data_IF_336170714272
#
_entry.id   IF_336170714272
#
_cell.length_a   1.000
_cell.length_b   1.000
_cell.length_c   1.000
_cell.angle_alpha   90.00
_cell.angle_beta   90.00
_cell.angle_gamma   90.00
#
_symmetry.space_group_name_H-M   'P 1'
#
loop_
_entity.id
_entity.type
_entity.pdbx_description
1 polymer ?
#
# COMPACT_ATOMS: atom_id res chain seq x y z
N UNK A 1 -15.72 16.71 -3.07
CA UNK A 1 -15.57 15.17 -3.54
C UNK A 1 -15.08 14.91 -2.43
N UNK A 2 -15.89 13.57 -1.74
CA UNK A 2 -15.28 12.57 -0.82
C UNK A 2 -14.41 11.60 -1.65
N UNK A 3 -12.89 11.75 -1.43
CA UNK A 3 -12.09 11.02 -1.83
C UNK A 3 -12.27 9.46 -1.40
N UNK A 4 -12.86 8.36 -1.47
CA UNK A 4 -13.60 7.15 -1.47
C UNK A 4 -12.09 6.27 -0.45
N UNK A 5 -12.30 6.35 0.80
CA UNK A 5 -10.45 5.90 1.30
C UNK A 5 -10.66 4.28 0.89
N UNK A 6 -11.19 3.72 0.29
CA UNK A 6 -10.94 2.75 -0.71
C UNK A 6 -9.98 3.08 -1.74
N UNK A 7 -10.44 3.75 -2.55
CA UNK A 7 -9.54 4.10 -3.57
C UNK A 7 -7.93 4.70 -3.57
N UNK A 8 -8.04 4.71 -2.18
CA UNK A 8 -6.62 6.02 -1.42
C UNK A 8 -6.00 4.42 -0.99
N UNK A 9 -6.60 3.64 -0.81
CA UNK A 9 -5.80 2.07 -0.24
C UNK A 9 -5.70 1.57 -1.39
N UNK A 10 -6.73 1.32 -2.36
CA UNK A 10 -6.15 0.25 -3.78
C UNK A 10 -4.94 1.05 -4.36
N UNK A 11 -5.17 2.47 -4.57
CA UNK A 11 -4.09 3.83 -5.25
C UNK A 11 -2.94 2.99 -4.16
N UNK A 12 -2.65 3.05 -3.07
CA UNK A 12 -1.31 2.92 -2.62
C UNK A 12 -0.90 1.34 -2.78
N UNK A 13 -2.20 0.21 -2.97
CA UNK A 13 -1.36 -0.76 -3.04
C UNK A 13 -0.64 -1.16 -4.08
N UNK A 14 -1.56 -0.57 -5.07
CA UNK A 14 -0.76 -0.48 -6.59
C UNK A 14 0.47 0.05 -6.64
N UNK A 15 0.44 1.16 -6.23
CA UNK A 15 1.83 1.94 -5.97
C UNK A 15 3.13 1.08 -5.70
N UNK A 16 3.07 0.57 -4.26
CA UNK A 16 3.72 -0.64 -3.62
C UNK A 16 4.02 -1.99 -4.43
N UNK A 17 2.86 -2.33 -5.83
CA UNK A 17 2.74 -3.20 -6.32
C UNK A 17 4.13 -3.29 -7.66
N UNK A 18 3.67 -1.79 -8.08
CA UNK A 18 4.60 -1.16 -9.07
C UNK A 18 5.77 -1.15 -8.79
N UNK A 19 6.27 -0.47 -7.08
CA UNK A 19 7.86 -0.30 -6.90
C UNK A 19 8.23 -2.00 -6.71
N UNK A 20 7.21 -2.69 -6.35
CA UNK A 20 7.79 -4.42 -5.98
C UNK A 20 8.02 -4.73 -7.30
N UNK A 21 7.46 -4.61 -8.39
CA UNK A 21 8.27 -4.95 -9.86
C UNK A 21 9.36 -4.44 -10.86
N UNK A 22 9.57 -2.81 -10.72
CA UNK A 22 10.72 -2.07 -10.97
C UNK A 22 11.51 -2.76 -9.77
N UNK A 23 11.64 -2.51 -8.82
CA UNK A 23 12.69 -3.14 -7.75
C UNK A 23 13.61 -4.35 -7.98
N UNK A 24 12.52 -5.10 -8.38
CA UNK A 24 12.81 -6.59 -8.83
C UNK A 24 12.68 -7.06 -7.13
N UNK A 25 11.97 -6.36 -6.36
CA UNK A 25 11.61 -7.52 -5.27
C UNK A 25 11.47 -6.67 -3.66
N UNK A 26 12.19 -5.13 -3.92
CA UNK A 26 12.90 -4.62 -2.56
C UNK A 26 11.64 -3.87 -1.93
N UNK A 27 12.11 -3.82 -0.20
CA UNK A 27 11.30 -2.64 0.10
C UNK A 27 11.41 -0.93 -0.04
N UNK A 28 9.93 -0.42 -0.07
CA UNK A 28 9.87 0.78 -0.26
C UNK A 28 10.44 1.75 1.00
N UNK A 29 10.46 2.64 1.07
CA UNK A 29 11.22 3.53 2.41
C UNK A 29 10.11 4.30 2.15
N UNK A 30 9.50 4.82 3.41
CA UNK A 30 8.41 5.66 3.58
C UNK A 30 9.36 6.40 4.86
N UNK A 31 8.84 7.54 4.71
CA UNK A 31 9.82 8.35 6.13
C UNK A 31 8.57 8.85 7.23
N UNK A 32 9.38 8.25 8.36
CA UNK A 32 8.81 8.58 10.18
C UNK A 32 7.25 9.50 9.73
N UNK A 33 7.58 10.79 9.26
CA UNK A 33 7.02 11.84 9.34
C UNK A 33 6.19 11.87 8.46
N UNK A 34 6.33 10.85 7.99
CA UNK A 34 4.61 10.87 7.06
C UNK A 34 3.21 11.08 7.47
N UNK A 35 3.50 10.38 8.61
CA UNK A 35 1.95 10.56 9.87
C UNK A 35 1.60 12.10 10.02
N UNK A 36 2.86 13.14 10.17
CA UNK A 36 2.30 14.29 9.83
C UNK A 36 2.28 15.02 8.44
N UNK A 37 2.73 14.89 7.64
CA UNK A 37 2.80 15.26 6.25
C UNK A 37 1.45 14.80 5.76
N UNK A 38 0.98 13.79 5.74
CA UNK A 38 -0.01 13.07 4.66
C UNK A 38 -0.80 11.71 5.63
N UNK A 39 -1.26 12.69 6.55
CA UNK A 39 -1.84 11.21 7.80
C UNK A 39 -2.68 10.27 7.42
N UNK A 40 -3.76 10.71 6.03
CA UNK A 40 -4.30 9.94 5.63
C UNK A 40 -3.78 8.88 4.50
N UNK A 41 -2.63 9.04 4.17
CA UNK A 41 -1.39 7.99 3.31
C UNK A 41 -1.19 7.04 4.35
N UNK A 42 -0.62 7.79 5.72
CA UNK A 42 -0.26 7.09 6.85
C UNK A 42 -1.19 5.88 7.43
N UNK A 43 -2.58 6.18 7.43
CA UNK A 43 -3.49 5.28 7.71
C UNK A 43 -3.93 4.07 7.15
N UNK A 44 -3.49 4.76 5.74
CA UNK A 44 -3.94 3.94 4.75
C UNK A 44 -2.88 2.32 4.32
N UNK A 45 -1.53 2.75 4.89
CA UNK A 45 -0.75 2.00 5.22
C UNK A 45 -0.74 0.75 6.11
N UNK A 46 -1.20 1.51 7.23
CA UNK A 46 -1.50 0.51 8.24
C UNK A 46 -2.80 -0.18 8.18
N UNK A 47 -3.59 0.37 7.65
CA UNK A 47 -4.74 -0.39 7.02
C UNK A 47 -4.31 -1.76 6.24
N UNK A 48 -4.11 -1.61 5.32
CA UNK A 48 -3.18 -2.28 4.05
C UNK A 48 -2.04 -3.04 4.77
N UNK A 49 -1.81 -2.89 6.37
CA UNK A 49 -1.01 -4.30 7.03
C UNK A 49 -1.41 -4.57 7.98
N UNK A 50 -2.57 -4.68 8.42
CA UNK A 50 -3.62 -4.82 9.38
C UNK A 50 -4.67 -6.06 8.43
N UNK A 51 -4.65 -5.86 7.42
CA UNK A 51 -5.07 -6.67 6.39
C UNK A 51 -4.34 -7.60 5.42
N UNK A 52 -3.16 -7.64 6.47
CA UNK A 52 -1.81 -8.91 5.95
C UNK A 52 -1.71 -8.17 4.17
N UNK A 53 -1.99 -7.16 3.52
CA UNK A 53 -1.85 -7.12 1.93
C UNK A 53 -0.41 -6.67 2.03
N UNK A 54 0.03 -6.03 2.83
CA UNK A 54 1.66 -5.31 2.87
C UNK A 54 2.26 -5.64 4.34
N UNK A 55 3.65 -5.82 4.54
CA UNK A 55 4.32 -6.18 5.60
C UNK A 55 5.22 -4.16 5.73
N UNK A 56 5.06 -4.07 6.94
CA UNK A 56 5.52 -2.91 7.56
C UNK A 56 6.56 -2.80 8.37
N UNK A 57 7.82 -2.63 8.46
CA UNK A 57 8.51 -2.55 9.73
C UNK A 57 9.35 -1.14 10.01
N UNK A 58 9.25 -0.61 11.27
CA UNK A 58 10.21 0.44 11.31
C UNK A 58 11.60 -0.67 11.27
N UNK A 59 12.85 1.31 10.86
CA UNK A 59 13.79 1.29 10.25
C UNK A 59 14.46 2.28 10.91
N UNK A 60 14.18 2.84 12.19
CA UNK A 60 14.55 3.88 12.77
C UNK A 60 13.87 5.23 12.07
N UNK A 61 14.40 5.77 11.33
CA UNK A 61 13.72 7.38 10.51
C UNK A 61 12.78 6.84 9.49
N UNK A 62 12.64 5.44 9.22
CA UNK A 62 11.80 5.30 7.72
C UNK A 62 11.00 3.87 8.52
N UNK A 63 10.03 3.45 7.61
CA UNK A 63 9.54 2.19 7.60
C UNK A 63 9.53 1.86 6.02
N UNK A 64 10.13 0.44 6.30
CA UNK A 64 10.02 -0.46 5.16
C UNK A 64 8.39 -1.23 4.70
N UNK A 65 8.19 -0.96 4.01
CA UNK A 65 6.71 -1.33 3.57
C UNK A 65 7.22 -2.64 1.66
N UNK A 66 6.37 -3.68 1.94
CA UNK A 66 6.30 -4.82 0.89
C UNK A 66 5.07 -5.15 0.70
N UNK A 67 4.85 -5.30 -0.72
CA UNK A 67 3.48 -6.17 -0.83
C UNK A 67 3.45 -7.70 -0.59
N UNK A 68 2.42 -7.86 -0.17
CA UNK A 68 2.47 -9.27 0.29
C UNK A 68 1.81 -10.53 -1.29
N UNK A 69 1.91 -11.60 -1.06
CA UNK A 69 1.15 -12.05 -2.07
C UNK A 69 -0.28 -12.00 -1.70
N UNK A 70 -0.52 -12.49 -0.96
CA UNK A 70 -2.09 -11.77 -0.51
C UNK A 70 -2.65 -10.49 -1.01
N UNK A 71 -1.57 -9.43 -0.68
CA UNK A 71 -1.87 -8.16 -1.22
C UNK A 71 -2.00 -7.84 -2.58
N UNK A 72 -1.45 -8.97 -3.75
CA UNK A 72 -1.10 -9.14 -4.89
C UNK A 72 -2.63 -9.86 -5.59
N UNK A 73 -2.77 -10.67 -4.83
CA UNK A 73 -4.12 -11.05 -4.65
C UNK A 73 -5.33 -10.21 -4.96
N UNK A 74 -5.23 -9.58 -3.73
CA UNK A 74 -6.55 -8.46 -3.64
C UNK A 74 -6.51 -7.44 -4.58
N UNK A 75 -5.37 -7.13 -5.05
CA UNK A 75 -5.56 -6.26 -6.13
C UNK A 75 -5.33 -6.43 -7.52
N UNK A 76 -5.21 -8.12 -8.16
CA UNK A 76 -6.13 -8.55 -8.85
C UNK A 76 -7.33 -8.91 -9.23
N UNK A 77 -7.86 -9.48 -7.80
CA UNK A 77 -9.27 -9.36 -7.71
C UNK A 77 -9.84 -8.15 -8.06
N UNK A 78 -9.59 -7.12 -7.36
CA UNK A 78 -10.42 -6.05 -7.52
C UNK A 78 -9.86 -5.47 -9.21
N UNK A 79 -9.14 -5.01 -9.86
CA UNK A 79 -8.86 -5.20 -11.82
C UNK A 79 -10.09 -5.71 -11.53
N UNK A 80 -10.21 -7.61 -11.89
CA UNK A 80 -11.34 -8.21 -12.35
C UNK A 80 -12.59 -7.72 -12.49
N UNK A 81 -13.05 -7.32 -11.36
CA UNK A 81 -14.22 -6.85 -10.93
C UNK A 81 -14.44 -5.20 -10.99
N UNK A 82 -13.39 -4.65 -12.08
CA UNK A 82 -13.38 -3.07 -12.66
C UNK A 82 -13.48 -3.73 -14.76
N UNK A 83 -13.20 -4.73 -14.82
CA UNK A 83 -13.66 -5.15 -16.32
C UNK A 83 -15.06 -6.01 -16.77
N UNK A 84 -16.07 -6.49 -15.12
CA UNK A 84 -17.32 -6.91 -15.50
C UNK A 84 -18.02 -5.62 -14.68
N UNK A 85 -17.81 -4.46 -14.75
CA UNK A 85 -18.97 -3.47 -14.34
C UNK A 85 -18.74 -2.37 -15.49
#
# INVERSE_FOLDING_TARGET
MRTNRESIRLGLLQELYQFFLSEKGKQALIPDNLITINPEKFFALEYLADQGWIRMRKKGKFFAAKITPQGIERLRASQSNLQTS
#
